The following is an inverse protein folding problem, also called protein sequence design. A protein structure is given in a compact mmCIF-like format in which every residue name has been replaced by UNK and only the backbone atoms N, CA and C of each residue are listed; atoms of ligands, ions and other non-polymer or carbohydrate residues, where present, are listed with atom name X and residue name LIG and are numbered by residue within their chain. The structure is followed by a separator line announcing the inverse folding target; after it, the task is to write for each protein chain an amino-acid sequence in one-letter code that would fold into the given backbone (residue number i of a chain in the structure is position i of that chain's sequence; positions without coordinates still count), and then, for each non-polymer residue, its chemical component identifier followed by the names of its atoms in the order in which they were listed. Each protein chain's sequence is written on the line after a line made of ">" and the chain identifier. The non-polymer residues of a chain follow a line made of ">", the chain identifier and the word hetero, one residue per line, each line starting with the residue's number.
data_IF_190361546291
#
_entry.id   IF_190361546291
#
_cell.length_a   1.000
_cell.length_b   1.000
_cell.length_c   1.000
_cell.angle_alpha   90.00
_cell.angle_beta   90.00
_cell.angle_gamma   90.00
#
_symmetry.space_group_name_H-M   'P 1'
#
loop_
_entity.id
_entity.type
_entity.pdbx_description
1 polymer ?
#
# COMPACT_ATOMS: atom_id res chain seq x y z
N UNK A 1 0.40 1.72 -17.01
CA UNK A 1 -0.80 2.48 -16.49
C UNK A 1 -1.88 1.49 -17.43
N UNK A 2 -2.79 1.44 -16.81
CA UNK A 2 -4.21 0.57 -16.92
C UNK A 2 -5.64 1.61 -17.03
N UNK A 3 -6.35 0.77 -17.32
CA UNK A 3 -7.77 1.13 -16.85
C UNK A 3 -8.45 0.18 -15.98
N UNK A 4 -9.12 0.56 -15.10
CA UNK A 4 -9.93 0.13 -14.48
C UNK A 4 -11.61 -0.47 -14.26
N UNK A 5 -11.92 -1.24 -14.85
CA UNK A 5 -13.55 -1.71 -14.85
C UNK A 5 -14.57 -1.56 -13.54
N UNK A 6 -15.17 -1.08 -14.35
CA UNK A 6 -16.20 -1.00 -12.92
C UNK A 6 -16.63 -2.19 -11.54
N UNK A 7 -16.50 -3.28 -11.79
CA UNK A 7 -16.72 -4.35 -10.63
C UNK A 7 -15.23 -4.26 -9.69
N UNK A 8 -14.07 -4.15 -10.78
CA UNK A 8 -12.54 -3.83 -10.04
C UNK A 8 -12.62 -2.46 -9.42
N UNK A 9 -13.68 -1.71 -9.57
CA UNK A 9 -13.82 -0.10 -9.22
C UNK A 9 -14.25 0.04 -8.03
N UNK A 10 -15.58 -0.52 -7.77
CA UNK A 10 -16.37 -1.09 -6.54
C UNK A 10 -15.82 -1.53 -5.41
N UNK A 11 -14.97 -2.82 -5.53
CA UNK A 11 -14.10 -3.39 -5.04
C UNK A 11 -12.45 -2.71 -4.26
N UNK A 12 -12.11 -1.85 -5.22
CA UNK A 12 -11.38 -0.47 -4.76
C UNK A 12 -11.85 0.12 -3.55
N UNK A 13 -13.06 0.68 -3.97
CA UNK A 13 -13.55 1.82 -3.28
C UNK A 13 -14.34 1.22 -1.93
N UNK A 14 -14.86 0.08 -1.84
CA UNK A 14 -14.88 -0.88 -0.93
C UNK A 14 -14.25 -1.08 0.31
N UNK A 15 -12.66 -1.65 -0.44
CA UNK A 15 -11.75 -1.43 0.26
C UNK A 15 -10.69 -0.49 0.90
N UNK A 16 -11.08 0.47 0.57
CA UNK A 16 -10.43 1.97 0.79
C UNK A 16 -11.83 2.14 1.84
N UNK A 17 -12.99 2.31 1.65
CA UNK A 17 -13.66 2.51 2.31
C UNK A 17 -13.29 1.52 3.88
N UNK A 18 -13.50 0.15 3.78
CA UNK A 18 -12.93 -0.25 4.87
C UNK A 18 -11.14 0.46 5.55
N UNK A 19 -10.57 0.13 4.88
CA UNK A 19 -9.29 0.70 5.33
C UNK A 19 -9.51 2.04 6.06
N UNK A 20 -9.82 2.95 5.82
CA UNK A 20 -10.16 4.86 5.94
C UNK A 20 -11.11 4.43 7.42
N UNK A 21 -11.71 3.42 7.55
CA UNK A 21 -12.97 3.02 8.93
C UNK A 21 -11.79 2.69 9.74
N UNK A 22 -10.96 1.84 9.73
CA UNK A 22 -10.12 1.28 10.54
C UNK A 22 -8.74 2.45 11.05
N UNK A 23 -8.15 3.42 10.37
CA UNK A 23 -7.22 4.01 10.72
C UNK A 23 -7.90 5.24 11.27
N UNK A 24 -8.99 5.85 11.21
CA UNK A 24 -9.95 6.93 11.53
C UNK A 24 -10.43 6.45 13.27
N UNK A 25 -10.34 4.91 13.50
CA UNK A 25 -10.88 4.49 14.68
C UNK A 25 -9.21 4.45 15.59
N UNK A 26 -7.89 4.76 15.05
CA UNK A 26 -6.64 4.77 15.58
C UNK A 26 -6.59 6.20 15.68
N UNK A 27 -7.27 7.50 14.77
CA UNK A 27 -7.13 8.23 15.55
C UNK A 27 -6.66 9.48 14.38
N UNK A 28 -6.12 8.84 13.14
CA UNK A 28 -5.24 8.75 12.40
C UNK A 28 -6.73 10.06 11.13
N UNK A 29 -6.03 11.27 10.73
CA UNK A 29 -6.86 12.00 10.13
C UNK A 29 -6.48 12.45 8.38
N UNK A 30 -6.97 12.41 7.79
CA UNK A 30 -6.98 12.26 6.55
C UNK A 30 -6.32 13.40 5.98
N UNK A 31 -5.54 13.44 5.03
CA UNK A 31 -5.09 14.61 4.46
C UNK A 31 -4.71 14.37 2.89
N UNK A 32 -4.71 15.49 1.99
CA UNK A 32 -4.40 15.40 0.88
C UNK A 32 -3.23 16.51 0.50
N UNK A 33 -2.28 16.29 -0.60
CA UNK A 33 -1.21 16.80 -1.75
C UNK A 33 -1.28 16.88 -2.98
N UNK A 34 -1.02 18.05 -3.20
CA UNK A 34 -0.72 17.64 -4.73
C UNK A 34 -0.49 16.40 -5.87
N UNK A 35 -0.59 15.96 -6.94
CA UNK A 35 -0.29 14.92 -7.40
C UNK A 35 1.40 15.53 -8.29
N UNK A 36 1.19 16.65 -8.63
CA UNK A 36 2.51 17.31 -9.24
C UNK A 36 3.20 17.83 -8.10
N UNK A 37 4.61 17.83 -8.12
CA UNK A 37 5.63 18.51 -7.27
C UNK A 37 7.01 19.08 -7.87
N UNK A 38 7.14 20.04 -6.85
CA UNK A 38 8.43 20.55 -7.68
C UNK A 38 9.78 19.05 -8.16
N UNK A 39 10.35 19.33 -9.11
CA UNK A 39 11.87 18.43 -8.98
C UNK A 39 12.97 18.33 -8.07
N UNK A 40 12.88 19.58 -7.61
CA UNK A 40 13.71 19.97 -6.38
C UNK A 40 13.46 19.41 -5.03
N UNK A 41 11.83 19.22 -5.11
CA UNK A 41 11.54 18.24 -3.83
C UNK A 41 11.73 16.80 -3.53
N UNK A 42 11.43 16.59 -5.16
CA UNK A 42 11.07 14.94 -5.36
C UNK A 42 12.67 14.49 -5.87
N UNK A 43 14.07 15.22 -5.94
CA UNK A 43 15.23 14.59 -6.27
C UNK A 43 16.17 14.79 -4.27
N UNK A 44 15.22 15.31 -4.12
CA UNK A 44 16.19 15.47 -2.57
C UNK A 44 15.99 14.25 -1.26
N UNK A 45 14.95 13.77 -1.69
CA UNK A 45 14.70 12.71 -0.99
C UNK A 45 15.37 11.48 -0.68
N UNK A 46 16.30 11.18 -1.81
CA UNK A 46 17.34 9.90 -1.31
C UNK A 46 18.49 9.37 -2.01
N UNK A 47 18.88 10.89 -2.36
CA UNK A 47 20.28 10.85 -3.30
C UNK A 47 20.83 10.26 -4.59
N UNK A 48 19.32 10.57 -5.43
CA UNK A 48 19.45 10.34 -6.78
C UNK A 48 19.19 9.04 -7.41
N UNK A 49 18.67 8.14 -6.13
CA UNK A 49 18.30 7.10 -6.49
C UNK A 49 16.99 7.11 -7.26
N UNK A 50 15.72 7.46 -7.01
CA UNK A 50 14.67 7.63 -7.32
C UNK A 50 14.61 8.22 -8.55
N UNK A 51 15.38 9.14 -9.08
CA UNK A 51 15.32 10.21 -10.55
C UNK A 51 14.59 9.19 -11.30
N UNK A 52 15.14 8.20 -11.67
CA UNK A 52 14.99 7.30 -12.51
C UNK A 52 13.37 6.63 -12.72
N UNK A 53 12.80 6.86 -11.43
CA UNK A 53 11.41 6.92 -11.40
C UNK A 53 10.74 8.28 -11.62
N UNK A 54 11.03 9.31 -11.67
CA UNK A 54 10.30 10.46 -11.57
C UNK A 54 9.94 10.34 -12.85
N UNK A 55 8.35 10.95 -13.26
CA UNK A 55 7.88 11.14 -14.31
C UNK A 55 8.00 12.72 -14.59
N UNK A 56 8.90 13.65 -15.17
CA UNK A 56 9.59 14.85 -15.48
C UNK A 56 7.74 15.50 -16.32
N UNK A 57 7.58 16.91 -15.70
CA UNK A 57 6.79 17.70 -16.38
C UNK A 57 7.90 18.47 -17.16
N UNK A 58 7.67 19.01 -18.51
CA UNK A 58 8.35 19.86 -19.50
C UNK A 58 7.38 21.17 -19.11
N UNK A 59 8.23 22.01 -18.95
CA UNK A 59 8.39 23.69 -18.90
C UNK A 59 7.29 24.12 -20.00
N UNK A 60 7.21 24.95 -20.03
CA UNK A 60 5.61 25.63 -20.82
C UNK A 60 6.40 26.90 -21.60
N UNK A 61 6.09 26.89 -22.44
CA UNK A 61 6.28 28.80 -23.33
C UNK A 61 8.09 28.84 -23.55
N UNK A 62 8.19 30.03 -23.23
CA UNK A 62 9.43 30.62 -23.26
C UNK A 62 10.37 29.94 -22.21
N UNK A 63 9.96 29.74 -21.00
CA UNK A 63 10.75 28.69 -20.34
C UNK A 63 11.43 27.50 -20.49
N UNK A 64 10.39 26.95 -21.56
CA UNK A 64 10.94 25.72 -21.90
C UNK A 64 12.22 26.21 -23.38
N UNK A 65 11.69 26.86 -24.20
CA UNK A 65 12.50 27.52 -25.34
C UNK A 65 13.94 27.94 -24.96
N UNK A 66 13.97 28.78 -23.96
CA UNK A 66 15.24 29.06 -22.98
C UNK A 66 16.06 28.29 -22.42
N UNK A 67 15.32 26.50 -22.41
CA UNK A 67 16.22 25.82 -21.76
C UNK A 67 17.25 25.54 -22.28
N UNK A 68 18.25 25.23 -22.30
CA UNK A 68 19.48 25.19 -23.03
C UNK A 68 20.01 23.45 -22.81
N UNK A 69 19.61 22.78 -22.09
CA UNK A 69 20.30 21.73 -21.71
C UNK A 69 18.95 20.53 -21.07
N UNK A 70 18.85 19.53 -21.57
CA UNK A 70 17.45 18.45 -21.36
C UNK A 70 17.77 18.29 -19.36
N UNK A 71 18.08 18.88 -18.80
CA UNK A 71 18.44 18.30 -17.41
C UNK A 71 17.21 20.11 -16.77
N UNK A 72 17.37 21.40 -17.84
CA UNK A 72 16.70 22.61 -17.68
C UNK A 72 15.21 22.29 -18.45
N UNK A 73 14.70 21.60 -18.95
CA UNK A 73 13.59 21.19 -19.55
C UNK A 73 12.43 21.23 -18.73
N UNK A 74 12.51 20.59 -17.55
CA UNK A 74 11.47 20.48 -16.39
C UNK A 74 11.78 20.72 -15.40
N UNK A 75 10.82 21.10 -14.52
CA UNK A 75 10.74 21.80 -12.99
C UNK A 75 9.76 21.21 -12.06
N UNK A 76 8.79 20.39 -13.01
CA UNK A 76 8.12 19.76 -11.69
C UNK A 76 8.14 18.22 -12.30
N UNK A 77 7.25 17.46 -11.87
CA UNK A 77 7.30 16.06 -11.76
C UNK A 77 6.29 15.53 -10.70
N UNK A 78 5.58 14.04 -11.32
CA UNK A 78 4.61 13.64 -10.99
C UNK A 78 5.49 12.87 -9.26
N UNK A 79 4.88 12.92 -8.41
CA UNK A 79 4.71 12.13 -7.33
C UNK A 79 5.06 10.82 -7.29
N UNK A 80 5.91 10.35 -6.80
CA UNK A 80 6.68 8.51 -6.99
C UNK A 80 6.22 8.01 -5.60
N UNK A 81 5.90 8.50 -4.33
CA UNK A 81 5.36 8.40 -3.26
C UNK A 81 4.43 9.27 -2.57
N UNK A 82 3.94 8.91 -1.52
CA UNK A 82 3.41 9.99 -0.74
C UNK A 82 4.34 10.54 0.46
N UNK A 83 5.11 10.17 0.72
CA UNK A 83 5.95 10.29 1.77
C UNK A 83 6.79 11.86 1.69
N UNK A 84 7.12 12.09 0.58
CA UNK A 84 7.66 13.15 0.07
C UNK A 84 6.72 14.63 0.00
N UNK A 85 5.78 14.22 -0.11
CA UNK A 85 4.45 15.40 -0.37
C UNK A 85 3.92 15.35 1.19
N UNK A 86 3.84 14.39 1.94
CA UNK A 86 3.76 14.28 2.95
C UNK A 86 4.50 15.66 3.94
N UNK A 87 5.96 15.44 4.04
CA UNK A 87 7.37 15.79 4.51
C UNK A 87 6.85 17.51 4.15
N UNK A 88 7.06 17.89 2.88
CA UNK A 88 6.37 19.30 2.49
C UNK A 88 5.35 19.95 3.25
N UNK A 89 4.24 19.17 3.28
CA UNK A 89 3.11 19.16 3.87
C UNK A 89 3.48 19.54 5.36
N UNK A 90 3.88 18.49 5.94
CA UNK A 90 4.31 19.16 7.11
C UNK A 90 5.09 20.16 7.57
N UNK A 91 6.35 20.58 6.28
CA UNK A 91 6.93 21.98 6.30
C UNK A 91 6.17 22.84 6.66
N UNK A 92 5.07 22.93 5.21
CA UNK A 92 4.33 24.34 5.29
C UNK A 92 3.59 24.62 6.50
N UNK A 93 2.99 23.67 7.16
CA UNK A 93 1.91 23.63 7.78
C UNK A 93 2.07 23.32 9.00
N UNK A 94 3.50 23.10 9.69
CA UNK A 94 2.96 22.33 11.25
C UNK A 94 2.77 23.28 12.05
N UNK A 95 2.57 24.35 12.14
CA UNK A 95 2.19 25.40 13.59
C UNK A 95 0.93 25.01 13.38
N UNK A 96 -0.22 24.76 12.37
CA UNK A 96 -1.49 24.68 12.53
C UNK A 96 -1.88 23.07 12.67
N UNK A 97 -0.97 22.13 12.19
CA UNK A 97 -1.62 20.79 12.42
C UNK A 97 -1.06 20.50 14.20
N UNK A 98 -2.28 19.40 14.53
CA UNK A 98 -2.20 18.45 15.93
C UNK A 98 -0.55 18.42 16.07
N UNK A 99 -0.09 18.38 17.25
CA UNK A 99 1.19 17.24 17.54
C UNK A 99 0.70 16.32 18.69
N UNK A 100 0.89 14.95 18.31
CA UNK A 100 1.93 14.23 17.12
C UNK A 100 0.69 14.64 16.02
N UNK A 101 1.17 14.79 15.03
CA UNK A 101 0.31 14.61 13.79
C UNK A 101 0.37 12.84 13.45
N UNK A 102 -1.20 12.73 13.36
CA UNK A 102 -1.17 11.25 12.92
C UNK A 102 -2.01 11.62 11.67
N UNK A 103 -1.20 11.13 10.00
CA UNK A 103 -1.82 10.98 9.09
C UNK A 103 -2.44 9.98 7.86
N UNK A 104 -3.25 10.23 7.62
CA UNK A 104 -3.49 9.28 6.26
C UNK A 104 -3.46 9.92 4.75
N UNK A 105 -2.76 9.52 3.79
CA UNK A 105 -3.30 9.61 2.77
C UNK A 105 -3.18 8.66 2.02
N UNK A 106 -4.17 8.51 0.66
CA UNK A 106 -4.81 7.99 0.09
C UNK A 106 -4.80 8.00 -1.37
N UNK A 107 -3.74 7.95 -2.08
CA UNK A 107 -4.02 8.37 -3.70
C UNK A 107 -2.63 8.15 -4.64
N UNK A 108 -3.18 8.21 -6.01
CA UNK A 108 -2.36 7.83 -6.91
C UNK A 108 -0.80 8.41 -6.97
N UNK A 109 0.28 7.63 -7.54
CA UNK A 109 1.20 7.39 -7.25
C UNK A 109 1.99 7.16 -8.64
N UNK A 110 3.16 7.87 -9.25
CA UNK A 110 3.69 7.34 -10.89
C UNK A 110 5.32 7.03 -10.67
N UNK A 111 5.47 5.58 -11.02
CA UNK A 111 7.20 5.21 -10.86
C UNK A 111 7.02 5.07 -12.83
N UNK A 112 8.18 5.34 -13.28
CA UNK A 112 8.55 5.33 -14.77
C UNK A 112 9.13 3.47 -14.23
N UNK A 113 9.30 3.04 -14.31
CA UNK A 113 9.60 1.29 -13.85
C UNK A 113 9.11 0.50 -14.94
N UNK A 114 10.13 -0.31 -15.75
CA UNK A 114 9.27 -1.22 -16.16
C UNK A 114 7.97 -2.11 -15.93
N UNK A 115 6.97 -1.98 -16.61
CA UNK A 115 5.92 -2.88 -15.83
C UNK A 115 6.29 -4.36 -15.69
N UNK A 116 5.62 -4.49 -14.69
CA UNK A 116 5.41 -6.38 -14.54
C UNK A 116 4.11 -6.80 -14.11
N UNK A 117 3.93 -7.75 -13.75
CA UNK A 117 2.61 -8.43 -12.93
C UNK A 117 2.90 -7.65 -11.95
N UNK A 118 1.83 -6.97 -11.26
CA UNK A 118 1.84 -6.25 -9.23
C UNK A 118 2.48 -5.38 -9.60
N UNK A 119 3.36 -5.05 -10.56
CA UNK A 119 4.06 -3.38 -10.78
C UNK A 119 3.30 -2.29 -11.81
N UNK A 120 2.88 -1.68 -11.38
CA UNK A 120 2.12 -0.71 -12.61
C UNK A 120 2.90 0.78 -12.34
N UNK A 121 3.34 1.26 -13.26
CA UNK A 121 3.36 2.64 -13.68
C UNK A 121 2.69 4.05 -13.12
N UNK A 122 1.30 3.45 -12.61
CA UNK A 122 0.45 4.21 -11.76
C UNK A 122 -0.30 3.11 -11.42
N UNK A 123 -0.29 3.55 -9.81
CA UNK A 123 -0.84 2.36 -8.72
C UNK A 123 -1.06 3.55 -7.17
N UNK A 124 -2.19 2.80 -6.87
CA UNK A 124 -2.46 3.51 -5.46
C UNK A 124 -1.76 3.18 -4.16
N UNK A 125 -0.81 4.03 -3.56
CA UNK A 125 -0.72 4.00 -2.06
C UNK A 125 -2.26 4.31 -0.93
N UNK A 126 -1.91 3.65 0.10
CA UNK A 126 -2.74 3.87 1.49
C UNK A 126 -1.80 3.61 2.42
N UNK A 127 -1.14 5.17 3.29
CA UNK A 127 -0.41 5.25 3.98
C UNK A 127 -0.86 5.90 4.91
N UNK A 128 -0.48 5.63 6.46
CA UNK A 128 -0.61 6.15 7.55
C UNK A 128 0.93 6.32 7.70
N UNK A 129 1.12 7.75 8.73
CA UNK A 129 1.94 8.21 9.12
C UNK A 129 1.82 8.70 10.43
N UNK A 130 2.98 8.79 11.23
CA UNK A 130 3.29 9.60 12.90
C UNK A 130 4.32 10.49 12.59
N UNK A 131 3.87 11.48 13.23
CA UNK A 131 5.54 12.99 12.76
C UNK A 131 4.92 13.50 14.49
N UNK A 132 6.32 13.39 15.17
CA UNK A 132 6.41 14.42 16.28
C UNK A 132 6.16 12.86 17.43
N UNK A 133 6.31 11.96 17.14
CA UNK A 133 6.55 10.85 18.20
C UNK A 133 7.82 10.10 18.15
N UNK A 134 8.64 10.33 19.15
CA UNK A 134 9.97 9.31 18.93
C UNK A 134 9.86 8.27 19.58
N UNK A 135 9.03 8.02 20.74
CA UNK A 135 9.12 6.50 21.06
C UNK A 135 8.33 5.74 19.99
N UNK A 136 8.98 4.04 20.38
CA UNK A 136 8.20 3.04 19.45
C UNK A 136 7.19 2.67 19.36
N UNK A 137 6.14 3.68 20.44
CA UNK A 137 4.68 3.73 20.47
C UNK A 137 4.14 3.88 19.06
N UNK A 138 4.77 4.71 18.14
CA UNK A 138 4.27 5.50 16.85
C UNK A 138 4.56 4.08 16.04
N UNK A 139 5.28 3.32 16.21
CA UNK A 139 5.77 1.83 15.36
C UNK A 139 4.75 0.93 15.80
N UNK A 140 4.41 0.46 17.22
CA UNK A 140 3.41 -0.24 17.46
C UNK A 140 2.06 -0.04 17.09
N UNK A 141 1.75 1.11 16.87
CA UNK A 141 0.13 2.06 16.76
C UNK A 141 0.16 1.71 14.98
N UNK A 142 1.30 1.68 14.16
CA UNK A 142 0.94 1.71 12.64
C UNK A 142 1.01 0.25 12.56
N UNK A 143 1.73 -0.56 12.83
CA UNK A 143 1.88 -2.30 12.74
C UNK A 143 0.19 -2.46 13.32
N UNK A 144 -0.33 -2.19 14.14
CA UNK A 144 -1.54 -2.76 14.90
C UNK A 144 -2.91 -2.23 14.10
N UNK A 145 -2.69 -0.97 13.73
CA UNK A 145 -3.31 0.00 12.70
C UNK A 145 -3.94 -1.03 11.28
N UNK A 146 -2.57 -1.00 10.87
CA UNK A 146 -2.27 -2.24 9.40
C UNK A 146 -3.36 -3.12 9.63
N UNK A 147 -2.29 -4.15 10.51
CA UNK A 147 -2.71 -5.34 10.50
C UNK A 147 -4.19 -5.43 10.61
N UNK A 148 -5.14 -4.82 12.07
CA UNK A 148 -6.65 -4.34 11.56
C UNK A 148 -7.24 -4.32 10.29
N UNK A 149 -6.29 -3.10 9.34
CA UNK A 149 -7.01 -2.59 8.65
C UNK A 149 -7.37 -3.87 7.02
N UNK A 150 -6.19 -4.62 7.14
CA UNK A 150 -5.94 -6.02 6.38
C UNK A 150 -7.07 -7.10 6.91
N UNK A 151 -6.99 -7.29 8.42
CA UNK A 151 -7.86 -8.22 8.84
C UNK A 151 -9.22 -8.11 8.39
N UNK A 152 -9.53 -6.79 8.56
CA UNK A 152 -11.02 -6.11 7.82
C UNK A 152 -11.19 -6.00 6.53
N UNK A 153 -10.79 -6.32 5.80
CA UNK A 153 -10.20 -6.79 4.32
C UNK A 153 -10.47 -8.51 3.73
N UNK A 154 -10.92 -9.41 5.36
CA UNK A 154 -10.83 -10.68 5.03
C UNK A 154 -9.53 -11.12 4.93
N UNK A 155 -8.47 -10.72 5.33
CA UNK A 155 -6.55 -11.26 4.59
C UNK A 155 -6.45 -11.63 6.58
N UNK A 156 -6.30 -12.84 6.73
CA UNK A 156 -5.40 -13.97 7.61
C UNK A 156 -3.95 -14.07 7.04
N UNK A 157 -3.78 -15.29 7.92
CA UNK A 157 -2.35 -15.62 7.89
C UNK A 157 -1.27 -14.44 8.01
N UNK A 158 -1.21 -13.56 8.36
CA UNK A 158 -0.53 -11.91 8.82
C UNK A 158 1.00 -12.14 9.01
N UNK A 159 2.23 -12.25 8.68
CA UNK A 159 3.10 -12.22 9.62
C UNK A 159 3.59 -10.81 9.01
N UNK A 160 4.09 -10.05 10.24
CA UNK A 160 4.69 -9.27 10.51
C UNK A 160 6.38 -9.69 10.96
N UNK A 161 6.94 -8.83 9.64
CA UNK A 161 8.81 -9.20 9.67
C UNK A 161 9.11 -7.71 9.81
N UNK A 162 10.08 -7.67 11.77
CA UNK A 162 10.37 -6.49 11.89
C UNK A 162 12.10 -6.64 11.57
N UNK A 163 12.58 -5.76 11.48
CA UNK A 163 13.79 -5.34 12.07
C UNK A 163 14.30 -3.86 12.17
N UNK A 164 15.74 -3.33 12.46
CA UNK A 164 16.28 -2.04 12.22
C UNK A 164 17.49 -1.85 11.24
N UNK A 165 17.04 -0.10 10.88
CA UNK A 165 18.40 -0.47 9.92
C UNK A 165 19.64 0.16 10.41
N UNK A 166 19.60 0.77 12.01
CA UNK A 166 20.85 0.36 12.65
C UNK A 166 21.41 -0.58 13.14
N UNK A 167 20.28 -1.94 13.12
CA UNK A 167 21.03 -3.05 13.24
C UNK A 167 21.63 -3.55 12.26
N UNK A 168 21.44 -3.61 10.92
CA UNK A 168 21.86 -3.95 9.55
C UNK A 168 22.96 -3.08 9.22
N UNK A 169 23.02 -1.63 9.45
CA UNK A 169 24.61 -1.12 9.73
C UNK A 169 25.71 -1.49 10.52
N UNK A 170 24.90 -2.09 11.51
CA UNK A 170 25.81 -2.87 12.69
C UNK A 170 26.41 -4.16 12.33
N UNK A 171 25.59 -4.73 11.50
CA UNK A 171 25.78 -5.85 10.89
C UNK A 171 27.25 -5.72 9.54
N UNK A 172 26.65 -4.73 8.68
CA UNK A 172 27.62 -4.59 7.48
C UNK A 172 28.88 -4.10 7.65
N UNK A 173 28.95 -3.43 9.48
CA UNK A 173 30.07 -3.01 9.94
C UNK A 173 31.14 -4.33 10.53
N UNK A 174 30.42 -5.14 11.16
CA UNK A 174 31.19 -6.32 11.27
C UNK A 174 31.43 -6.85 11.05
N UNK A 175 30.66 -6.87 9.47
CA UNK A 175 31.29 -7.93 8.30
C UNK A 175 32.44 -7.42 7.71
N UNK A 176 32.96 -6.05 8.06
CA UNK A 176 34.35 -5.69 7.20
C UNK A 176 34.03 -4.66 5.60
N UNK A 177 32.55 -4.11 5.93
CA UNK A 177 32.32 -3.02 4.83
C UNK A 177 32.53 -1.51 5.07
N UNK A 178 32.66 -0.98 4.57
CA UNK A 178 32.67 0.71 4.79
C UNK A 178 31.51 0.89 5.47
N UNK A 179 31.30 1.82 6.42
CA UNK A 179 29.97 2.30 7.20
C UNK A 179 29.49 3.64 6.03
N UNK A 180 30.19 4.59 5.28
CA UNK A 180 30.24 5.29 4.46
C UNK A 180 29.42 4.69 3.27
N UNK A 181 29.33 3.74 2.84
CA UNK A 181 29.53 2.62 1.81
C UNK A 181 28.13 1.62 2.27
N UNK A 182 27.51 2.16 3.16
CA UNK A 182 26.44 0.92 3.39
C UNK A 182 25.33 0.81 3.04
N UNK A 183 24.83 2.14 2.20
CA UNK A 183 23.66 1.97 1.31
C UNK A 183 23.88 1.31 0.21
N UNK A 184 25.00 1.18 -0.85
CA UNK A 184 25.09 0.33 -1.55
C UNK A 184 25.18 -1.31 -1.50
N UNK A 185 25.13 -1.66 -0.02
CA UNK A 185 24.62 -2.67 0.45
C UNK A 185 23.62 -2.98 0.48
N UNK A 186 22.98 -2.27 1.40
CA UNK A 186 21.62 -2.00 1.53
C UNK A 186 20.77 -2.52 0.06
N UNK A 187 20.78 -1.89 -1.30
CA UNK A 187 20.40 -2.08 -1.84
C UNK A 187 20.13 -2.98 -2.82
N UNK A 188 21.63 -4.15 -2.77
CA UNK A 188 21.93 -5.17 -3.03
C UNK A 188 20.87 -6.07 -2.18
N UNK A 189 20.92 -6.15 -1.21
CA UNK A 189 20.65 -7.35 0.01
C UNK A 189 18.81 -6.76 -0.08
N UNK A 190 18.05 -5.73 -0.49
CA UNK A 190 17.01 -5.50 -0.94
C UNK A 190 16.50 -6.44 -1.40
N UNK A 191 17.57 -7.11 -2.85
CA UNK A 191 16.93 -8.02 -3.70
C UNK A 191 17.10 -9.71 -3.41
N UNK A 192 17.85 -9.46 -2.42
CA UNK A 192 18.12 -10.90 -2.06
C UNK A 192 16.54 -12.00 -2.21
N UNK A 193 15.51 -11.69 -1.95
CA UNK A 193 14.60 -12.73 -2.11
C UNK A 193 14.33 -12.75 -3.49
N UNK A 194 15.25 -11.92 -4.10
CA UNK A 194 14.50 -12.62 -5.70
C UNK A 194 15.41 -12.44 -6.79
N UNK A 195 16.76 -12.49 -6.38
CA UNK A 195 18.06 -12.65 -7.35
C UNK A 195 18.91 -13.93 -6.64
N UNK A 196 18.43 -14.14 -5.04
CA UNK A 196 19.66 -14.76 -4.41
C UNK A 196 20.63 -14.47 -3.80
N UNK A 197 21.60 -15.45 -2.97
CA UNK A 197 22.64 -15.01 -2.61
C UNK A 197 24.05 -15.00 -3.04
N UNK A 198 23.96 -15.85 -4.25
CA UNK A 198 25.13 -15.75 -5.30
C UNK A 198 25.22 -14.50 -6.14
N UNK A 199 24.20 -13.92 -6.66
CA UNK A 199 23.61 -12.79 -7.50
C UNK A 199 24.00 -12.14 -6.74
N UNK A 200 23.45 -11.49 -5.77
CA UNK A 200 23.73 -10.40 -4.34
C UNK A 200 25.51 -10.57 -4.15
N UNK A 201 26.02 -11.53 -3.76
CA UNK A 201 27.43 -11.55 -3.56
C UNK A 201 28.10 -10.75 -5.17
N UNK A 202 27.77 -11.42 -6.26
CA UNK A 202 28.29 -10.97 -7.54
C UNK A 202 28.23 -9.33 -7.93
N UNK A 203 26.97 -8.64 -7.54
CA UNK A 203 26.57 -7.46 -7.38
C UNK A 203 27.46 -6.71 -5.90
N UNK A 204 27.61 -7.09 -5.15
CA UNK A 204 28.27 -6.48 -4.18
C UNK A 204 29.60 -6.24 -4.66
N UNK A 205 30.50 -7.09 -5.30
CA UNK A 205 31.78 -7.05 -6.05
C UNK A 205 31.61 -6.65 -6.98
N UNK A 206 31.04 -6.35 -7.97
CA UNK A 206 30.95 -5.50 -8.70
C UNK A 206 30.77 -4.11 -8.30
N UNK A 207 30.43 -3.63 -7.45
CA UNK A 207 30.25 -2.45 -6.43
C UNK A 207 31.37 -1.87 -6.08
N UNK A 208 32.61 -3.26 -5.44
CA UNK A 208 33.47 -2.66 -5.27
C UNK A 208 33.85 -2.99 -3.77
N UNK A 209 32.92 -3.94 -3.55
CA UNK A 209 33.12 -4.17 -1.96
C UNK A 209 34.24 -5.55 -1.84
N UNK A 210 34.16 -5.67 -1.07
CA UNK A 210 35.61 -7.11 -0.20
C UNK A 210 34.56 -7.86 -0.59
N UNK A 211 35.13 -9.53 -1.36
CA UNK A 211 34.18 -10.41 -1.97
C UNK A 211 34.05 -11.40 0.19
N UNK A 212 35.05 -11.10 0.79
CA UNK A 212 34.92 -12.02 1.97
C UNK A 212 34.05 -10.99 3.09
N UNK A 213 33.62 -9.94 2.85
CA UNK A 213 32.80 -9.39 3.65
C UNK A 213 31.09 -10.24 3.30
N UNK A 214 31.43 -9.95 1.53
CA UNK A 214 30.24 -10.20 1.06
C UNK A 214 29.72 -11.54 1.49
N UNK A 215 30.76 -12.94 1.77
CA UNK A 215 30.35 -13.89 2.35
C UNK A 215 29.82 -14.18 3.31
N UNK A 216 30.78 -13.19 4.63
CA UNK A 216 30.46 -13.00 5.88
C UNK A 216 29.16 -12.54 6.07
N UNK A 217 28.62 -11.65 5.67
CA UNK A 217 27.30 -10.99 5.53
C UNK A 217 26.33 -11.89 5.25
N UNK A 218 26.18 -12.65 4.09
CA UNK A 218 25.01 -13.70 3.65
C UNK A 218 25.30 -14.99 4.79
N UNK A 219 26.46 -15.23 5.25
CA UNK A 219 26.38 -16.10 5.91
C UNK A 219 25.68 -16.10 7.44
N UNK A 220 26.10 -14.82 7.72
CA UNK A 220 25.54 -14.46 9.14
C UNK A 220 23.74 -13.69 8.95
N UNK A 221 22.78 -13.24 8.10
CA UNK A 221 22.33 -13.08 7.50
C UNK A 221 21.27 -14.67 7.50
N UNK A 222 21.86 -15.64 7.37
CA UNK A 222 21.53 -17.47 7.18
C UNK A 222 21.40 -17.88 8.60
N UNK A 223 22.46 -17.05 9.40
CA UNK A 223 22.48 -17.97 10.73
C UNK A 223 21.73 -17.28 12.04
N UNK A 224 21.51 -16.07 11.87
CA UNK A 224 20.56 -15.02 12.55
C UNK A 224 19.01 -15.18 12.69
N UNK A 225 18.56 -15.92 13.76
CA UNK A 225 17.11 -16.67 13.74
C UNK A 225 16.20 -15.55 14.45
N UNK A 226 16.97 -15.08 15.51
CA UNK A 226 16.55 -14.41 16.60
C UNK A 226 17.16 -12.70 17.36
N UNK A 227 16.93 -11.86 17.70
CA UNK A 227 17.50 -10.70 17.87
C UNK A 227 18.67 -11.18 19.21
N UNK A 228 18.29 -12.28 20.12
CA UNK A 228 19.12 -12.33 21.02
C UNK A 228 20.65 -12.87 20.44
N UNK A 229 20.38 -13.90 19.48
CA UNK A 229 21.64 -14.53 18.64
C UNK A 229 22.49 -13.30 18.45
N UNK A 230 21.50 -12.14 17.50
CA UNK A 230 22.10 -10.79 17.05
C UNK A 230 22.91 -10.29 17.84
N UNK A 231 22.17 -10.00 19.36
CA UNK A 231 22.96 -9.08 19.97
C UNK A 231 23.97 -9.73 20.79
N UNK A 232 24.31 -10.89 20.77
CA UNK A 232 25.47 -11.75 21.14
C UNK A 232 26.49 -11.47 20.61
N UNK A 233 26.05 -11.59 18.86
CA UNK A 233 27.21 -11.24 17.98
C UNK A 233 27.90 -10.16 17.62
N UNK A 234 26.96 -9.33 17.54
CA UNK A 234 27.05 -7.68 17.56
C UNK A 234 27.76 -7.03 18.58
N UNK A 235 27.71 -7.84 19.77
CA UNK A 235 27.97 -7.06 21.17
C UNK A 235 27.33 -5.31 21.44
N UNK A 236 28.86 -4.55 21.64
CA UNK A 236 28.49 -3.42 21.85
C UNK A 236 28.58 -2.35 20.59
N UNK A 237 28.81 -3.16 19.09
CA UNK A 237 28.72 -2.53 18.08
C UNK A 237 26.82 -1.91 17.90
N UNK A 238 26.17 -2.25 17.95
CA UNK A 238 24.61 -1.61 18.68
C UNK A 238 24.08 -1.49 19.99
N UNK A 239 23.80 0.11 19.76
CA UNK A 239 23.29 0.44 20.86
C UNK A 239 22.38 -0.19 21.95
N UNK A 240 22.17 -0.23 23.41
CA UNK A 240 21.76 -0.90 24.06
C UNK A 240 20.20 -0.54 24.10
N UNK A 241 19.62 0.71 23.60
CA UNK A 241 18.38 0.85 23.25
C UNK A 241 17.91 0.97 21.86
N UNK A 242 18.31 0.22 20.74
CA UNK A 242 18.12 -0.39 19.46
C UNK A 242 17.40 -1.39 20.10
N UNK A 243 18.25 -2.41 21.10
CA UNK A 243 17.64 -3.82 21.48
C UNK A 243 16.58 -3.30 21.91
N UNK A 244 16.57 -2.77 23.01
CA UNK A 244 15.10 -2.71 24.12
C UNK A 244 13.81 -2.29 23.02
N UNK A 245 14.37 -1.27 22.46
CA UNK A 245 13.15 -0.54 21.21
C UNK A 245 12.82 -1.74 20.43
N UNK A 246 13.19 -2.45 19.88
CA UNK A 246 12.97 -3.76 19.14
C UNK A 246 12.45 -4.48 19.90
N UNK A 247 12.65 -5.28 20.84
CA UNK A 247 12.25 -6.23 21.83
C UNK A 247 10.98 -5.73 22.35
N UNK A 248 10.75 -4.38 22.63
CA UNK A 248 9.20 -4.00 23.34
C UNK A 248 8.18 -3.89 21.98
N UNK A 249 8.95 -3.29 20.95
CA UNK A 249 7.97 -3.85 19.32
C UNK A 249 7.50 -4.75 19.61
N UNK A 250 8.68 -6.15 19.17
CA UNK A 250 7.77 -7.55 19.46
C UNK A 250 7.14 -7.98 20.41
N UNK A 251 7.37 -7.57 21.59
CA UNK A 251 6.26 -8.14 22.65
C UNK A 251 5.05 -7.45 22.81
N UNK A 252 4.80 -6.47 22.47
CA UNK A 252 4.14 -5.52 23.04
C UNK A 252 2.70 -5.97 21.62
N UNK A 253 3.62 -6.21 20.32
CA UNK A 253 2.02 -6.36 19.15
C UNK A 253 2.48 -7.68 19.33
N UNK A 254 3.25 -8.72 19.40
CA UNK A 254 2.68 -10.32 19.76
C UNK A 254 1.56 -10.33 21.03
N UNK A 255 1.70 -9.52 21.84
CA UNK A 255 0.80 -9.86 23.15
C UNK A 255 -0.54 -8.91 22.66
N UNK A 256 -0.78 -8.16 21.56
CA UNK A 256 -1.99 -7.79 20.97
C UNK A 256 -2.40 -8.47 19.81
N UNK A 257 -1.75 -9.30 19.45
CA UNK A 257 -2.00 -10.32 17.97
C UNK A 257 -3.13 -11.26 18.04
N UNK A 258 -3.23 -11.29 19.33
CA UNK A 258 -4.79 -12.63 19.70
C UNK A 258 -4.83 -13.85 18.61
N UNK A 259 -3.99 -14.05 18.01
CA UNK A 259 -4.19 -15.34 16.66
C UNK A 259 -4.32 -14.32 15.38
N UNK A 260 -4.38 -13.35 15.56
CA UNK A 260 -5.26 -12.92 14.08
C UNK A 260 -3.74 -12.77 12.92
N UNK A 261 -2.61 -12.35 13.87
CA UNK A 261 -1.46 -12.42 12.89
C UNK A 261 0.26 -12.81 13.81
N UNK A 262 1.39 -12.76 12.62
CA UNK A 262 2.34 -13.31 13.80
C UNK A 262 3.54 -11.86 13.53
N UNK A 263 4.12 -11.87 14.53
CA UNK A 263 5.35 -11.00 14.38
C UNK A 263 6.73 -11.35 14.77
N UNK A 264 7.48 -11.52 13.63
CA UNK A 264 9.32 -12.40 14.11
C UNK A 264 9.72 -10.90 13.62
N UNK A 265 11.03 -11.25 13.97
CA UNK A 265 12.28 -10.40 13.81
C UNK A 265 13.00 -11.26 12.68
N UNK A 266 13.11 -10.63 11.47
CA UNK A 266 14.01 -11.00 10.34
C UNK A 266 15.23 -10.06 9.54
N UNK A 267 16.59 -10.38 10.33
CA UNK A 267 17.55 -9.63 9.89
C UNK A 267 18.21 -9.89 8.70
N UNK A 268 16.95 -10.33 7.64
CA UNK A 268 17.34 -10.29 6.06
C UNK A 268 16.44 -9.25 5.27
N UNK A 269 15.29 -8.63 6.39
CA UNK A 269 14.47 -7.64 6.00
C UNK A 269 14.86 -6.46 5.65
N UNK A 270 15.73 -6.16 4.49
CA UNK A 270 15.87 -4.79 4.05
C UNK A 270 15.48 -4.11 3.35
N UNK A 271 14.89 -3.06 3.52
CA UNK A 271 14.55 -1.99 2.52
C UNK A 271 14.95 -1.03 1.69
N UNK A 272 14.60 -1.07 0.62
CA UNK A 272 15.33 -0.15 -0.47
C UNK A 272 14.89 1.30 -0.47
N UNK A 273 14.54 1.87 0.43
CA UNK A 273 14.46 3.53 0.46
C UNK A 273 15.90 3.67 1.50
N UNK A 274 16.49 4.61 0.66
CA UNK A 274 17.71 5.04 1.73
C UNK A 274 17.29 5.73 2.83
N UNK A 275 16.25 6.20 3.09
CA UNK A 275 15.92 7.50 3.93
C UNK A 275 15.01 6.69 5.11
N UNK A 276 15.42 5.45 5.81
CA UNK A 276 15.09 4.89 7.12
C UNK A 276 16.19 5.13 7.83
N UNK A 277 15.85 5.26 9.15
CA UNK A 277 16.92 5.58 10.34
C UNK A 277 16.80 4.82 11.32
N UNK A 278 15.82 4.27 11.82
CA UNK A 278 15.35 3.07 12.65
C UNK A 278 14.59 1.85 12.13
N UNK A 279 13.33 1.44 12.86
CA UNK A 279 13.05 0.35 13.14
C UNK A 279 12.48 0.23 11.48
N UNK A 280 12.01 -0.97 10.99
CA UNK A 280 11.77 -1.00 9.36
C UNK A 280 10.64 -2.21 9.47
N UNK A 281 9.73 -2.56 8.81
CA UNK A 281 8.61 -3.77 9.05
C UNK A 281 7.87 -3.60 7.82
N UNK A 282 7.73 -5.00 7.47
CA UNK A 282 6.80 -5.40 6.41
C UNK A 282 5.65 -6.41 6.73
N UNK A 283 4.64 -6.38 6.15
CA UNK A 283 3.59 -7.28 5.98
C UNK A 283 3.83 -8.44 4.98
N UNK A 284 3.77 -9.76 5.30
CA UNK A 284 3.26 -10.74 4.19
C UNK A 284 2.38 -11.49 4.25
N UNK A 285 1.96 -11.78 3.55
CA UNK A 285 0.11 -12.81 3.47
C UNK A 285 0.43 -14.14 2.93
N UNK A 286 0.19 -14.91 3.99
CA UNK A 286 0.03 -16.49 4.10
C UNK A 286 2.03 -17.04 3.33
N UNK A 287 2.21 -18.14 2.56
CA UNK A 287 3.94 -17.94 2.47
C UNK A 287 3.95 -17.32 0.85
N UNK A 288 3.39 -16.53 1.03
CA UNK A 288 3.98 -15.50 -0.44
C UNK A 288 5.07 -14.71 0.17
N UNK A 289 5.94 -14.60 -0.89
CA UNK A 289 7.22 -14.05 -1.16
C UNK A 289 7.64 -12.84 -0.82
N UNK A 290 6.18 -12.26 -1.36
CA UNK A 290 6.21 -10.54 -1.50
C UNK A 290 5.41 -10.18 -0.74
N UNK A 291 6.17 -8.86 0.03
CA UNK A 291 4.96 -8.36 1.13
C UNK A 291 3.95 -7.54 0.71
N UNK A 292 2.72 -7.18 1.38
CA UNK A 292 1.81 -6.60 0.98
C UNK A 292 1.31 -5.53 1.63
N UNK A 293 2.25 -5.09 2.51
CA UNK A 293 2.66 -3.59 3.15
C UNK A 293 3.93 -3.31 3.77
N UNK A 294 4.39 -2.34 3.42
CA UNK A 294 5.83 -1.83 4.21
C UNK A 294 6.35 -0.70 4.84
N UNK A 295 7.18 -0.41 5.58
CA UNK A 295 7.07 0.55 6.17
C UNK A 295 8.54 1.07 7.01
N UNK A 296 8.51 1.56 8.03
CA UNK A 296 9.75 2.36 8.77
C UNK A 296 9.54 3.58 9.20
N UNK A 297 11.10 3.56 10.25
CA UNK A 297 11.02 5.42 10.58
C UNK A 297 12.21 6.07 9.75
N UNK A 298 11.61 7.51 9.95
CA UNK A 298 12.29 7.63 9.16
C UNK A 298 12.55 9.61 9.32
N UNK A 299 12.90 9.88 10.68
CA UNK A 299 13.01 11.17 11.37
C UNK A 299 13.80 11.85 10.67
N UNK A 300 15.25 11.66 10.12
CA UNK A 300 15.53 13.15 9.14
C UNK A 300 15.11 13.82 7.75
N UNK A 301 13.62 13.37 7.36
CA UNK A 301 13.44 13.23 6.22
C UNK A 301 12.90 14.83 6.11
N UNK A 302 11.89 15.32 7.70
CA UNK A 302 11.68 16.58 7.68
C UNK A 302 12.55 17.64 7.97
N UNK A 303 13.41 16.88 9.43
CA UNK A 303 14.93 18.46 8.94
C UNK A 303 15.47 19.10 7.86
N UNK A 304 15.46 17.94 6.54
CA UNK A 304 16.29 18.81 5.37
C UNK A 304 15.45 19.79 4.92
N UNK A 305 13.83 20.05 5.45
CA UNK A 305 12.81 21.46 5.30
C UNK A 305 13.15 22.18 5.58
N UNK A 306 12.94 21.48 7.77
CA UNK A 306 12.46 23.03 8.62
C UNK A 306 13.94 23.27 8.92
N UNK A 307 14.88 22.77 9.21
CA UNK A 307 16.25 22.78 9.95
C UNK A 307 16.21 21.53 10.88
N UNK A 308 15.61 20.90 11.36
CA UNK A 308 15.39 20.52 12.73
C UNK A 308 14.96 19.04 12.52
N UNK A 309 15.24 17.59 12.79
CA UNK A 309 14.80 16.48 13.02
C UNK A 309 13.34 16.54 13.87
N UNK A 310 12.36 15.91 13.17
CA UNK A 310 11.05 15.79 14.04
C UNK A 310 10.71 13.71 13.58
N UNK A 311 10.70 13.37 14.75
CA UNK A 311 10.15 12.18 14.63
C UNK A 311 9.66 11.53 13.97
N UNK A 312 9.55 10.35 12.45
CA UNK A 312 8.58 10.70 11.89
C UNK A 312 8.43 9.11 11.14
N UNK A 313 7.64 8.23 11.39
CA UNK A 313 7.68 6.82 10.72
C UNK A 313 6.04 6.49 10.26
N UNK A 314 6.20 5.46 8.92
CA UNK A 314 5.14 5.06 8.33
C UNK A 314 4.92 4.09 7.93
N UNK A 315 3.38 4.04 7.03
CA UNK A 315 2.87 2.36 6.83
C UNK A 315 2.45 2.55 5.71
N UNK A 316 2.86 1.53 4.54
CA UNK A 316 1.73 2.00 3.37
C UNK A 316 1.24 0.19 2.69
N UNK A 317 0.40 0.71 2.90
CA UNK A 317 -0.01 -0.84 2.29
C UNK A 317 -0.36 -0.53 1.15
N UNK A 318 0.50 -1.97 -0.20
CA UNK A 318 0.65 -1.74 -1.13
C UNK A 318 -0.62 -2.22 -2.14
N UNK A 319 -1.86 -1.34 -1.89
CA UNK A 319 -3.17 -1.13 -2.11
C UNK A 319 -3.53 -2.34 -3.86
N UNK A 320 -2.51 -2.22 -4.79
CA UNK A 320 -2.53 -3.30 -5.93
C UNK A 320 -2.66 -4.57 -5.84
N UNK A 321 -1.60 -4.87 -4.59
CA UNK A 321 -1.44 -6.35 -4.49
C UNK A 321 -2.64 -6.95 -3.62
N UNK A 322 -3.20 -6.13 -2.81
CA UNK A 322 -4.22 -6.58 -1.61
C UNK A 322 -5.85 -6.64 -2.86
N UNK A 323 -6.03 -6.24 -3.96
CA UNK A 323 -6.77 -5.89 -4.20
C UNK A 323 -6.71 -7.09 -5.29
N UNK A 324 -5.71 -7.44 -5.87
CA UNK A 324 -5.50 -8.72 -7.17
C UNK A 324 -5.51 -9.95 -5.57
N UNK A 325 -5.16 -9.84 -4.84
CA UNK A 325 -5.31 -11.13 -3.91
C UNK A 325 -7.26 -11.36 -3.84
N UNK A 326 -7.76 -9.96 -3.61
CA UNK A 326 -9.10 -9.82 -3.31
C UNK A 326 -9.65 -10.83 -4.48
N UNK A 327 -9.47 -10.01 -5.62
CA UNK A 327 -10.28 -10.47 -6.80
C UNK A 327 -9.94 -12.44 -7.28
N UNK A 328 -9.00 -12.32 -6.74
CA UNK A 328 -8.34 -14.11 -6.91
C UNK A 328 -9.37 -14.45 -5.86
N UNK A 329 -9.50 -14.11 -4.61
CA UNK A 329 -10.01 -15.10 -3.58
C UNK A 329 -12.21 -14.79 -4.37
N UNK A 330 -12.04 -14.10 -5.70
CA UNK A 330 -13.63 -13.94 -5.80
C UNK A 330 -14.40 -12.67 -4.96
N UNK A 331 -13.37 -12.35 -4.00
CA UNK A 331 -14.42 -11.09 -2.72
C UNK A 331 -15.22 -9.89 -3.55
N UNK A 332 -16.10 -10.12 -3.21
CA UNK A 332 -16.96 -8.97 -3.66
C UNK A 332 -17.73 -7.80 -2.43
N UNK A 333 -17.93 -6.86 -2.77
CA UNK A 333 -18.23 -5.64 -1.86
C UNK A 333 -19.43 -6.42 -1.10
N UNK A 334 -19.82 -6.30 -0.23
CA UNK A 334 -20.72 -6.50 0.72
C UNK A 334 -22.03 -5.36 0.14
N UNK A 335 -22.74 -5.91 -0.25
CA UNK A 335 -24.16 -5.01 -0.96
C UNK A 335 -24.34 -5.84 -2.04
N UNK A 336 -23.71 -6.42 -2.80
CA UNK A 336 -24.28 -7.22 -4.00
C UNK A 336 -26.13 -7.20 -4.18
N UNK A 337 -26.61 -7.56 -2.49
CA UNK A 337 -28.22 -7.63 -2.72
C UNK A 337 -28.84 -6.16 -2.55
N UNK A 338 -28.06 -4.64 -2.38
CA UNK A 338 -28.41 -3.81 -3.45
C UNK A 338 -28.87 -3.60 -4.69
N UNK A 339 -28.37 -4.34 -5.78
CA UNK A 339 -28.78 -3.60 -7.37
C UNK A 339 -29.53 -4.84 -7.68
N UNK A 340 -30.47 -3.48 -7.56
CA UNK A 340 -31.71 -3.68 -8.48
C UNK A 340 -31.81 -3.74 -9.81
N UNK A 341 -32.49 -4.34 -10.75
CA UNK A 341 -32.88 -3.75 -12.50
C UNK A 341 -33.82 -3.85 -12.73
N UNK A 342 -34.54 -2.71 -13.09
CA UNK A 342 -36.16 -2.89 -13.46
C UNK A 342 -36.15 -3.00 -14.74
N UNK A 343 -36.50 -4.26 -15.83
CA UNK A 343 -36.65 -3.96 -17.20
C UNK A 343 -37.94 -3.83 -17.71
N UNK A 344 -38.24 -2.80 -18.03
CA UNK A 344 -39.23 -2.46 -19.02
C UNK A 344 -39.34 -1.96 -20.54
N UNK A 345 -40.70 -2.25 -21.02
CA UNK A 345 -41.07 -1.90 -22.54
C UNK A 345 -40.95 -0.70 -23.08
N UNK A 346 -39.72 0.29 -23.93
CA UNK A 346 -39.86 1.27 -24.41
C UNK A 346 -41.49 1.85 -24.82
N UNK A 347 -42.05 1.48 -25.25
CA UNK A 347 -43.09 1.94 -25.43
C UNK A 347 -44.54 2.18 -24.53
N UNK A 348 -43.96 1.68 -22.96
CA UNK A 348 -44.86 1.89 -22.12
C UNK A 348 -44.52 3.60 -21.54
N UNK A 349 -46.11 3.95 -20.43
CA UNK A 349 -45.82 4.93 -20.01
C UNK A 349 -44.32 4.52 -18.69
N UNK A 350 -43.39 5.73 -18.57
CA UNK A 350 -42.61 5.58 -17.90
C UNK A 350 -42.98 6.36 -16.62
N UNK A 351 -43.67 7.08 -15.93
CA UNK A 351 -44.38 7.15 -14.74
C UNK A 351 -44.26 6.57 -13.96
N UNK A 352 -45.09 4.78 -14.17
CA UNK A 352 -44.72 4.01 -12.78
C UNK A 352 -43.61 3.55 -12.61
N UNK A 353 -42.69 3.27 -14.17
CA UNK A 353 -41.35 3.04 -14.08
C UNK A 353 -40.60 3.71 -12.79
N UNK A 354 -40.67 5.23 -13.36
CA UNK A 354 -39.69 5.96 -12.53
C UNK A 354 -40.42 5.82 -10.86
N UNK A 355 -41.49 5.95 -11.01
CA UNK A 355 -41.69 6.01 -9.56
C UNK A 355 -41.49 5.03 -8.35
N UNK A 356 -41.49 3.79 -9.19
CA UNK A 356 -40.95 2.46 -8.31
C UNK A 356 -39.56 2.67 -7.85
N UNK A 357 -38.78 3.35 -9.29
CA UNK A 357 -37.51 3.22 -9.64
C UNK A 357 -36.83 4.61 -8.45
N UNK A 358 -37.55 5.21 -8.03
CA UNK A 358 -37.50 6.45 -7.04
C UNK A 358 -37.80 5.82 -5.70
N UNK A 359 -38.84 5.73 -5.19
CA UNK A 359 -39.13 4.62 -3.96
C UNK A 359 -37.75 3.86 -3.75
N UNK A 360 -37.79 2.90 -4.54
CA UNK A 360 -36.55 1.89 -4.15
C UNK A 360 -34.97 2.77 -4.21
N UNK A 361 -34.77 2.91 -4.43
CA UNK A 361 -33.32 4.69 -4.61
C UNK A 361 -33.75 5.02 -3.05
N UNK A 362 -34.61 5.73 -3.03
CA UNK A 362 -35.00 6.09 -1.12
C UNK A 362 -34.98 5.11 -0.38
N UNK A 363 -35.42 3.74 -1.13
CA UNK A 363 -34.86 2.83 0.33
C UNK A 363 -33.43 2.65 0.11
N UNK A 364 -32.37 3.00 -0.44
CA UNK A 364 -30.79 2.59 -0.69
C UNK A 364 -30.31 1.38 -1.85
N UNK A 365 -31.49 1.64 -2.61
CA UNK A 365 -31.19 0.39 -3.43
C UNK A 365 -30.36 0.91 -4.81
N UNK A 366 -29.47 0.17 -5.38
CA UNK A 366 -28.88 0.79 -6.74
C UNK A 366 -29.75 0.48 -7.85
N UNK A 367 -30.38 1.00 -8.41
CA UNK A 367 -31.75 0.60 -9.20
C UNK A 367 -31.16 1.23 -10.89
N UNK A 368 -30.37 -0.38 -12.06
CA UNK A 368 -30.99 0.18 -13.03
C UNK A 368 -32.27 0.46 -14.01
N UNK A 369 -32.39 0.86 -14.74
CA UNK A 369 -33.43 0.83 -15.58
C UNK A 369 -33.17 0.82 -16.90
N UNK A 370 -33.47 -0.31 -17.68
CA UNK A 370 -33.38 -0.83 -18.81
C UNK A 370 -34.53 -1.31 -19.69
N UNK A 371 -34.22 -0.59 -21.27
CA UNK A 371 -35.36 -1.16 -22.00
C UNK A 371 -35.56 -3.06 -22.62
N UNK A 372 -36.59 -3.45 -22.47
CA UNK A 372 -36.43 -4.74 -22.99
C UNK A 372 -36.03 -5.40 -23.96
N UNK A 373 -35.17 -5.88 -24.44
CA UNK A 373 -34.27 -6.87 -25.34
C UNK A 373 -34.72 -7.41 -26.04
N UNK A 374 -34.51 -7.79 -27.26
CA UNK A 374 -35.10 -8.90 -28.51
C UNK A 374 -34.93 -10.28 -27.95
N UNK A 375 -33.79 -10.48 -26.96
CA UNK A 375 -33.53 -11.48 -26.69
C UNK A 375 -33.33 -11.55 -24.99
N UNK A 376 -34.71 -11.51 -24.22
CA UNK A 376 -34.93 -11.29 -22.86
C UNK A 376 -33.97 -12.19 -22.24
N UNK A 377 -34.26 -13.51 -22.16
CA UNK A 377 -33.23 -14.41 -21.57
C UNK A 377 -31.87 -14.17 -21.30
N UNK A 378 -31.41 -14.06 -22.84
CA UNK A 378 -29.75 -13.43 -22.76
C UNK A 378 -29.45 -11.96 -21.57
N UNK A 379 -30.57 -11.21 -21.62
CA UNK A 379 -30.77 -10.09 -21.11
C UNK A 379 -30.61 -10.26 -19.47
N UNK A 380 -31.28 -11.06 -19.16
CA UNK A 380 -31.40 -11.81 -17.92
C UNK A 380 -30.54 -11.92 -17.28
N UNK A 381 -29.75 -13.31 -17.79
CA UNK A 381 -28.50 -13.64 -18.00
C UNK A 381 -27.11 -12.61 -17.66
N UNK A 382 -27.39 -11.64 -18.03
CA UNK A 382 -26.04 -10.69 -18.59
C UNK A 382 -26.58 -9.82 -17.34
N UNK A 383 -27.69 -9.34 -16.79
CA UNK A 383 -27.84 -9.01 -15.45
C UNK A 383 -27.65 -9.50 -14.34
N UNK A 384 -28.07 -10.74 -14.04
CA UNK A 384 -27.23 -11.47 -13.50
C UNK A 384 -25.75 -11.98 -13.09
N UNK A 385 -25.16 -11.60 -14.21
CA UNK A 385 -23.76 -11.84 -14.15
C UNK A 385 -23.07 -10.68 -13.83
N UNK A 386 -23.80 -9.11 -13.98
CA UNK A 386 -23.70 -8.07 -13.77
C UNK A 386 -23.75 -7.75 -12.10
N UNK A 387 -24.20 -8.84 -11.24
CA UNK A 387 -24.18 -8.70 -9.91
C UNK A 387 -25.39 -7.99 -9.77
N UNK A 388 -26.68 -7.97 -10.62
CA UNK A 388 -28.08 -7.64 -10.13
C UNK A 388 -28.84 -9.00 -9.70
N UNK A 389 -28.90 -8.77 -8.23
CA UNK A 389 -29.77 -9.48 -7.29
C UNK A 389 -31.66 -9.96 -7.33
N UNK A 390 -32.02 -8.63 -7.91
CA UNK A 390 -33.20 -9.05 -7.57
C UNK A 390 -33.81 -7.97 -9.19
N UNK A 391 -34.30 -8.63 -9.98
CA UNK A 391 -35.02 -8.18 -11.61
C UNK A 391 -36.30 -8.20 -11.61
N UNK A 392 -36.67 -7.26 -11.55
CA UNK A 392 -38.25 -6.44 -11.91
C UNK A 392 -38.91 -6.20 -13.39
N UNK A 393 -39.31 -7.23 -13.35
CA UNK A 393 -39.80 -7.04 -15.15
C UNK A 393 -41.60 -6.01 -14.71
N UNK A 394 -41.49 -5.17 -15.30
CA UNK A 394 -42.31 -4.02 -15.89
C UNK A 394 -43.33 -4.54 -16.53
N UNK A 395 -45.03 -4.87 -16.08
CA UNK A 395 -45.74 -5.31 -17.17
C UNK A 395 -46.37 -3.34 -17.57
N UNK A 396 -46.85 -3.92 -18.70
CA UNK A 396 -48.10 -2.65 -19.31
C UNK A 396 -48.86 -1.79 -18.44
N UNK A 397 -49.54 -2.49 -17.48
CA UNK A 397 -50.26 -2.26 -16.63
C UNK A 397 -49.66 -1.47 -15.21
N UNK A 398 -48.40 -1.15 -15.02
CA UNK A 398 -47.73 -0.93 -14.28
C UNK A 398 -47.00 -1.78 -13.06
N UNK A 399 -48.02 -3.43 -13.20
CA UNK A 399 -47.18 -4.32 -12.28
C UNK A 399 -45.65 -4.68 -12.40
N UNK A 400 -45.40 -5.30 -11.31
CA UNK A 400 -43.90 -5.40 -11.59
C UNK A 400 -44.20 -7.41 -11.23
N UNK A 401 -43.28 -7.93 -12.11
CA UNK A 401 -42.95 -9.12 -12.04
C UNK A 401 -41.39 -9.56 -11.06
N UNK A 402 -41.37 -9.96 -9.84
CA UNK A 402 -40.11 -9.93 -9.58
C UNK A 402 -38.90 -11.51 -9.83
N UNK A 403 -38.20 -11.22 -9.90
CA UNK A 403 -37.33 -12.50 -10.45
C UNK A 403 -36.09 -12.41 -9.44
N UNK A 404 -35.85 -13.34 -8.62
CA UNK A 404 -34.50 -13.71 -7.87
C UNK A 404 -33.86 -14.32 -8.60
N UNK A 405 -32.30 -14.20 -8.94
CA UNK A 405 -31.51 -15.16 -8.82
C UNK A 405 -32.00 -16.80 -8.36
N UNK A 406 -31.66 -17.81 -9.70
CA UNK A 406 -31.49 -19.14 -8.67
C UNK A 406 -30.23 -19.55 -8.22
N UNK A 407 -30.32 -19.50 -6.89
CA UNK A 407 -29.10 -20.01 -5.77
C UNK A 407 -28.41 -21.29 -6.67
N UNK A 408 -27.21 -21.23 -6.54
CA UNK A 408 -26.95 -22.03 -7.19
C UNK A 408 -27.05 -23.25 -5.92
N UNK A 409 -26.96 -24.64 -5.85
CA UNK A 409 -27.17 -25.19 -4.96
C UNK A 409 -28.42 -25.61 -4.13
N UNK A 410 -28.92 -26.55 -5.31
CA UNK A 410 -29.88 -27.30 -4.51
C UNK A 410 -30.05 -28.54 -5.91
N UNK A 411 -29.07 -29.36 -5.91
CA UNK A 411 -29.33 -30.87 -6.93
C UNK A 411 -30.15 -31.32 -6.09
N UNK A 412 -31.65 -31.10 -6.27
CA UNK A 412 -32.51 -32.61 -6.26
C UNK A 412 -32.15 -33.79 -6.44
N UNK A 413 -31.32 -34.94 -5.38
CA UNK A 413 -31.09 -36.04 -5.51
C UNK A 413 -32.27 -36.57 -6.19
N UNK A 414 -33.02 -36.87 -7.54
CA UNK A 414 -34.09 -37.83 -7.77
C UNK A 414 -33.58 -39.20 -7.41
N UNK A 415 -33.67 -39.59 -6.56
CA UNK A 415 -33.95 -41.43 -6.27
C UNK A 415 -34.84 -42.20 -7.05
#
# INVERSE_FOLDING_TARGET
>A
MRDVLPDEVALRDWAMAQILAVYRRHGFVRIETPAVESLRLLLRSDGGENEKLIFKILKRGEKLQAAGRPEDMADLGLRFDLTVPLVRYYAHNHPRLPQPLKAIQIGPVWRAERPQQGRYRQFTQCDIDVLGVASEVAEIELILATTEALAALGLKDLIVRLNDRRLLGAMVAHCGFDPARAGSVFIALDKLDKIGRDEVAAELREAGHPADAAGRLLELLGAVATPAALQTLLGARAEADVWRGLQRILETVAGQAAGRFRIVFDATLVRGMGYYTGPIFEIQHGDATSSIAGGGRYDRMVGKFIGRDVPATGFSIGFERVIGILMERGASPEGDGLRVALVFDDTMDLAPVLGLARDLREQGRHVLLETRGKRLGKQLQDLEARGFRRIGMMGADGTVEWREPRTAGTEETKA
#
